data_IF_342871092649
#
_entry.id   IF_342871092649
#
_cell.length_a   1.000
_cell.length_b   1.000
_cell.length_c   1.000
_cell.angle_alpha   90.00
_cell.angle_beta   90.00
_cell.angle_gamma   90.00
#
_symmetry.space_group_name_H-M   'P 1'
#
loop_
_entity.id
_entity.type
_entity.pdbx_description
1 polymer ?
#
# COMPACT_ATOMS: atom_id res chain seq x y z
N UNK A 1 -6.91 0.53 -13.17
CA UNK A 1 -6.81 1.16 -11.58
C UNK A 1 -6.00 2.68 -12.03
N UNK A 2 -4.44 2.60 -12.76
CA UNK A 2 -4.01 3.98 -12.60
C UNK A 2 -4.73 4.70 -14.25
N UNK A 3 -4.57 3.78 -15.11
CA UNK A 3 -5.29 4.42 -16.25
C UNK A 3 -6.23 5.36 -15.88
N UNK A 4 -7.45 4.52 -15.08
CA UNK A 4 -8.64 5.43 -14.85
C UNK A 4 -8.14 6.51 -13.90
N UNK A 5 -7.69 6.42 -13.10
CA UNK A 5 -6.72 7.54 -12.46
C UNK A 5 -6.65 8.49 -13.21
N UNK A 6 -5.48 8.27 -14.14
CA UNK A 6 -4.99 9.58 -15.13
C UNK A 6 -6.60 10.36 -15.78
N UNK A 7 -7.60 9.58 -16.52
CA UNK A 7 -8.90 10.08 -17.09
C UNK A 7 -9.10 10.98 -16.05
N UNK A 8 -9.30 10.98 -14.90
CA UNK A 8 -10.68 10.93 -13.86
C UNK A 8 -9.32 12.54 -13.31
N UNK A 9 -8.36 12.42 -13.14
CA UNK A 9 -7.53 12.84 -12.20
C UNK A 9 -6.74 14.05 -13.09
N UNK A 10 -6.69 14.65 -14.21
CA UNK A 10 -6.25 14.92 -15.21
C UNK A 10 -5.07 16.13 -14.56
N UNK A 11 -3.79 16.09 -14.81
CA UNK A 11 -2.89 17.19 -14.62
C UNK A 11 -2.39 16.76 -12.46
N UNK A 12 -2.94 15.57 -11.86
CA UNK A 12 -2.41 15.02 -10.60
C UNK A 12 -1.74 13.74 -11.00
N UNK A 13 -0.30 14.20 -11.03
CA UNK A 13 0.23 12.82 -11.10
C UNK A 13 0.20 12.01 -10.01
N UNK A 14 0.63 10.60 -10.45
CA UNK A 14 0.93 9.68 -9.06
C UNK A 14 1.90 9.51 -8.34
N UNK A 15 2.16 9.83 -7.06
CA UNK A 15 3.64 10.03 -5.95
C UNK A 15 4.17 8.83 -6.29
N UNK A 16 3.47 7.60 -5.58
CA UNK A 16 3.42 6.14 -5.69
C UNK A 16 2.04 5.15 -5.88
N UNK A 17 2.72 4.31 -5.77
CA UNK A 17 1.60 2.90 -5.16
C UNK A 17 2.27 1.73 -4.18
N UNK A 18 1.15 1.75 -2.85
CA UNK A 18 1.37 1.05 -2.04
C UNK A 18 0.65 -0.40 -2.38
N UNK A 19 1.37 -1.47 -2.29
CA UNK A 19 0.79 -2.69 -2.22
C UNK A 19 0.39 -2.80 -0.79
N UNK A 20 -1.06 -3.53 -0.74
CA UNK A 20 -1.62 -4.38 0.28
C UNK A 20 -2.17 -5.78 0.20
N UNK A 21 -2.99 -6.05 1.08
CA UNK A 21 -3.51 -7.52 0.96
C UNK A 21 -2.17 -8.87 0.75
N UNK A 22 -2.95 -10.03 0.84
CA UNK A 22 -2.06 -11.83 1.04
C UNK A 22 -1.16 -12.00 -0.31
N UNK A 23 -1.43 -10.98 -1.81
CA UNK A 23 -0.53 -11.16 -2.70
C UNK A 23 0.58 -10.49 -3.33
N UNK A 24 0.45 -9.27 -1.95
CA UNK A 24 1.38 -8.54 -2.08
C UNK A 24 2.81 -8.64 -1.83
N UNK A 25 3.50 -8.93 -2.42
CA UNK A 25 5.08 -9.36 -2.30
C UNK A 25 6.23 -8.18 -2.91
N UNK A 26 7.16 -8.56 -2.18
CA UNK A 26 8.43 -7.79 -2.70
C UNK A 26 8.57 -7.81 -4.07
N UNK A 27 8.76 -8.99 -4.99
CA UNK A 27 8.99 -9.05 -6.11
C UNK A 27 7.84 -8.27 -6.90
N UNK A 28 6.58 -8.26 -6.35
CA UNK A 28 5.69 -7.68 -7.27
C UNK A 28 5.52 -6.70 -7.31
N UNK A 29 6.26 -5.97 -6.04
CA UNK A 29 6.34 -4.28 -6.11
C UNK A 29 7.54 -3.89 -7.19
N UNK A 30 8.59 -4.38 -7.29
CA UNK A 30 9.84 -4.57 -8.54
C UNK A 30 9.22 -4.27 -9.72
N UNK A 31 8.72 -5.64 -9.29
CA UNK A 31 8.18 -5.87 -11.23
C UNK A 31 7.34 -4.81 -11.26
N UNK A 32 5.97 -4.42 -10.74
CA UNK A 32 5.43 -3.07 -11.12
C UNK A 32 6.34 -1.95 -11.10
N UNK A 33 6.80 -1.88 -10.03
CA UNK A 33 7.92 -0.30 -10.31
C UNK A 33 8.46 0.10 -11.27
N UNK A 34 8.84 -1.29 -11.69
CA UNK A 34 9.35 -0.95 -13.58
C UNK A 34 8.76 -0.83 -14.95
N UNK A 35 7.47 -1.91 -14.74
CA UNK A 35 6.67 -1.93 -15.42
C UNK A 35 5.60 -0.02 -15.50
N UNK A 36 5.45 0.78 -14.49
CA UNK A 36 4.58 1.39 -13.87
C UNK A 36 5.82 2.82 -14.55
N UNK A 37 7.01 2.68 -14.28
CA UNK A 37 7.57 4.15 -13.64
C UNK A 37 7.54 4.91 -12.55
N UNK A 38 7.03 3.46 -11.44
CA UNK A 38 6.76 4.80 -10.26
C UNK A 38 7.08 3.73 -9.15
N UNK A 39 7.26 4.58 -8.14
CA UNK A 39 7.68 4.11 -6.69
C UNK A 39 6.32 3.32 -6.06
N UNK A 40 6.94 1.71 -6.12
CA UNK A 40 6.21 1.39 -5.57
C UNK A 40 6.51 0.48 -4.04
N UNK A 41 5.49 0.24 -3.32
CA UNK A 41 6.23 -0.65 -1.83
C UNK A 41 5.29 -1.07 -1.41
N UNK A 42 5.73 -1.97 -0.61
CA UNK A 42 4.43 -3.07 0.12
C UNK A 42 3.73 -2.25 1.12
N UNK A 43 2.58 -2.65 1.84
CA UNK A 43 1.94 -1.57 2.94
C UNK A 43 2.50 -2.16 4.28
N UNK A 44 2.79 -1.53 4.98
CA UNK A 44 3.03 -1.49 6.31
C UNK A 44 2.10 -0.67 7.21
N UNK A 45 0.89 -0.83 8.18
CA UNK A 45 -0.01 0.07 8.75
C UNK A 45 0.59 -0.09 10.06
N UNK A 46 1.51 -1.05 10.59
CA UNK A 46 2.22 -0.66 11.99
C UNK A 46 3.51 -0.01 11.50
N UNK A 47 3.58 0.87 10.46
CA UNK A 47 4.99 1.27 10.24
C UNK A 47 5.99 2.34 11.43
N UNK A 48 4.91 3.36 11.99
CA UNK A 48 4.62 3.95 13.24
C UNK A 48 4.97 3.19 14.34
N UNK A 49 4.34 1.88 14.71
CA UNK A 49 4.45 1.49 15.97
C UNK A 49 5.34 0.27 16.09
N UNK A 50 5.77 0.41 17.67
CA UNK A 50 6.57 -0.41 17.77
C UNK A 50 5.95 -1.82 18.55
N UNK A 51 5.92 -2.88 17.86
CA UNK A 51 5.07 -3.80 18.01
C UNK A 51 5.84 -4.99 18.72
N UNK A 52 4.90 -5.97 20.06
CA UNK A 52 5.70 -6.44 20.07
C UNK A 52 5.90 -8.26 20.38
N UNK A 53 5.00 -8.28 19.27
CA UNK A 53 4.89 -9.69 18.23
C UNK A 53 4.66 -9.45 16.84
N UNK A 54 5.56 -10.26 16.50
CA UNK A 54 5.13 -10.77 14.72
C UNK A 54 3.63 -10.78 14.57
N UNK A 55 3.35 -10.22 13.42
CA UNK A 55 1.95 -10.29 13.10
C UNK A 55 1.92 -10.50 11.40
N UNK A 56 2.82 -11.35 11.19
CA UNK A 56 3.28 -12.15 9.66
C UNK A 56 3.07 -11.25 8.76
N UNK A 57 2.53 -10.87 7.87
CA UNK A 57 2.44 -10.54 6.23
C UNK A 57 1.68 -9.11 6.94
N UNK A 58 2.45 -8.37 6.95
CA UNK A 58 1.75 -6.68 7.25
C UNK A 58 0.67 -6.35 6.75
N UNK A 59 0.55 -6.18 5.59
CA UNK A 59 -0.15 -5.60 4.36
C UNK A 59 -1.46 -6.15 4.33
N UNK A 60 -2.03 -7.84 4.76
CA UNK A 60 -2.94 -8.08 5.85
C UNK A 60 -3.73 -7.37 6.26
N UNK A 61 -2.93 -6.57 6.95
CA UNK A 61 -3.93 -5.69 8.38
C UNK A 61 -4.24 -4.47 7.76
N UNK A 62 -4.29 -4.00 6.86
CA UNK A 62 -4.47 -2.95 5.85
C UNK A 62 -5.83 -2.17 6.11
N UNK A 63 -7.03 -2.75 6.18
CA UNK A 63 -8.40 -2.53 6.21
C UNK A 63 -8.64 -2.58 7.88
N UNK A 64 -8.03 -3.95 8.39
CA UNK A 64 -8.00 -4.08 9.91
C UNK A 64 -7.78 -2.72 11.23
N UNK A 65 -6.49 -1.98 10.24
CA UNK A 65 -6.09 -0.92 11.20
C UNK A 65 -6.92 0.15 10.80
N UNK A 66 -7.19 0.34 9.24
CA UNK A 66 -7.82 1.41 9.19
C UNK A 66 -9.40 1.38 10.01
N UNK A 67 -9.91 0.23 10.06
CA UNK A 67 -11.30 0.47 10.91
C UNK A 67 -11.22 0.39 12.26
N UNK A 68 -9.64 0.22 12.81
CA UNK A 68 -9.76 0.22 13.94
C UNK A 68 -8.74 1.56 14.93
N UNK A 69 -8.41 2.60 13.54
CA UNK A 69 -8.09 3.88 14.10
C UNK A 69 -9.13 4.66 13.50
N UNK A 70 -10.47 4.33 12.76
CA UNK A 70 -11.38 4.94 12.86
C UNK A 70 -12.11 5.25 14.04
N UNK A 71 -12.39 4.15 14.71
CA UNK A 71 -12.93 4.01 16.47
C UNK A 71 -11.87 5.16 16.96
N UNK A 72 -10.72 5.47 17.27
CA UNK A 72 -10.12 6.32 17.52
C UNK A 72 -9.90 7.83 17.69
N UNK A 73 -10.81 8.31 16.23
CA UNK A 73 -10.44 9.19 15.43
C UNK A 73 -12.15 9.82 16.31
#
# INVERSE_FOLDING_TARGET
CIRYHSVTFRGQPLARVVLGGGEATPQLADVLGKMLNLKCELSDPFRALSLQRDVGRRGLWDVAAGLALREVK
#
